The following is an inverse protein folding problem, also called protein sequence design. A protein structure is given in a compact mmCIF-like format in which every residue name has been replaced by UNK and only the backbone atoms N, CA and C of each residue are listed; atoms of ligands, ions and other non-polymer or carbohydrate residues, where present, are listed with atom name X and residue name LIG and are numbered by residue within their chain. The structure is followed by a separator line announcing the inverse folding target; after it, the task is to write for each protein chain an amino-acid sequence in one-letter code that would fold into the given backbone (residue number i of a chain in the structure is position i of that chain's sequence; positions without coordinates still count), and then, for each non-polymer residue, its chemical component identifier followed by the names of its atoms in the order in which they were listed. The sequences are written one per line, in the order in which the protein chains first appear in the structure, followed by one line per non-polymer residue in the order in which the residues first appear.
data_IF_853816366515
#
_entry.id   IF_853816366515
#
_cell.length_a   1.000
_cell.length_b   1.000
_cell.length_c   1.000
_cell.angle_alpha   90.00
_cell.angle_beta   90.00
_cell.angle_gamma   90.00
#
_symmetry.space_group_name_H-M   'P 1'
#
loop_
_entity.id
_entity.type
_entity.pdbx_description
1 polymer ?
#
# COMPACT_ATOMS: atom_id res chain seq x y z
N UNK A 1 1.15 26.63 12.70
CA UNK A 1 -0.26 26.38 12.73
C UNK A 1 -0.82 25.14 13.58
N UNK A 2 -1.82 25.33 14.72
CA UNK A 2 -2.11 24.41 15.15
C UNK A 2 -3.04 23.33 14.49
N UNK A 3 -3.73 21.88 14.93
CA UNK A 3 -4.55 20.97 14.06
C UNK A 3 -5.69 21.69 13.98
N UNK A 4 -6.15 22.41 14.36
CA UNK A 4 -7.42 22.90 14.01
C UNK A 4 -7.57 23.99 12.77
N UNK A 5 -6.18 24.63 13.03
CA UNK A 5 -6.19 26.03 11.98
C UNK A 5 -5.88 25.38 10.74
N UNK A 6 -5.70 24.41 10.54
CA UNK A 6 -4.65 23.32 9.45
C UNK A 6 -6.31 22.66 8.39
N UNK A 7 -6.92 22.12 9.44
CA UNK A 7 -7.81 21.53 9.08
C UNK A 7 -9.05 22.65 8.50
N UNK A 8 -9.44 23.86 9.42
CA UNK A 8 -10.10 25.22 8.40
C UNK A 8 -9.85 25.36 6.94
N UNK A 9 -8.21 25.72 7.23
CA UNK A 9 -7.42 25.76 5.67
C UNK A 9 -7.56 24.92 4.86
N UNK A 10 -7.13 23.93 5.26
CA UNK A 10 -7.34 22.94 3.93
C UNK A 10 -8.77 22.24 3.54
N UNK A 11 -9.84 22.56 4.48
CA UNK A 11 -11.27 22.69 3.82
C UNK A 11 -11.45 23.60 3.07
N UNK A 12 -11.15 25.44 3.91
CA UNK A 12 -11.48 25.81 2.34
C UNK A 12 -10.56 25.91 0.95
N UNK A 13 -9.71 25.56 0.77
CA UNK A 13 -8.98 25.19 -0.24
C UNK A 13 -9.77 24.51 -1.06
N UNK A 14 -10.02 22.94 -0.29
CA UNK A 14 -10.84 22.13 -1.01
C UNK A 14 -12.00 22.52 -2.00
N UNK A 15 -12.53 23.55 -0.98
CA UNK A 15 -13.69 24.17 -1.90
C UNK A 15 -13.21 24.96 -3.17
N UNK A 16 -12.27 25.21 -3.41
CA UNK A 16 -11.64 26.35 -4.37
C UNK A 16 -12.38 25.57 -5.86
N UNK A 17 -12.39 26.35 -6.62
CA UNK A 17 -12.24 25.94 -8.21
C UNK A 17 -11.27 24.63 -8.82
N UNK A 18 -11.42 23.68 -9.22
CA UNK A 18 -10.54 22.70 -9.77
C UNK A 18 -9.83 23.28 -10.83
N UNK A 19 -8.17 22.68 -10.29
CA UNK A 19 -7.51 23.22 -11.45
C UNK A 19 -7.43 22.20 -12.52
N UNK A 20 -6.94 22.28 -13.84
CA UNK A 20 -6.79 21.90 -15.20
C UNK A 20 -5.71 20.83 -15.03
N UNK A 21 -5.93 19.83 -15.76
CA UNK A 21 -4.87 18.39 -16.04
C UNK A 21 -3.82 18.79 -16.03
N UNK A 22 -3.35 20.48 -16.95
CA UNK A 22 -1.98 21.03 -17.24
C UNK A 22 -1.51 21.52 -16.33
N UNK A 23 -2.40 21.98 -15.36
CA UNK A 23 -1.93 23.27 -13.93
C UNK A 23 -1.44 21.67 -12.62
N UNK A 24 -2.23 21.15 -12.72
CA UNK A 24 -1.81 19.51 -12.15
C UNK A 24 -0.68 19.29 -12.25
N UNK A 25 -0.25 18.87 -13.54
CA UNK A 25 1.39 17.84 -14.20
C UNK A 25 1.99 18.97 -14.07
N UNK A 26 1.70 20.38 -14.63
CA UNK A 26 2.90 21.04 -14.33
C UNK A 26 3.59 21.48 -12.74
N UNK A 27 2.38 21.55 -12.00
CA UNK A 27 2.84 21.43 -10.52
C UNK A 27 3.39 20.25 -9.74
N UNK A 28 3.22 18.97 -10.68
CA UNK A 28 3.66 17.87 -9.93
C UNK A 28 5.27 17.92 -10.81
N UNK A 29 5.46 18.22 -12.06
CA UNK A 29 6.86 18.77 -12.33
C UNK A 29 7.63 19.36 -11.60
N UNK A 30 7.25 20.86 -11.01
CA UNK A 30 7.58 21.76 -10.06
C UNK A 30 7.98 21.09 -8.90
N UNK A 31 7.01 20.26 -8.50
CA UNK A 31 7.41 19.43 -6.65
C UNK A 31 8.54 18.39 -6.79
N UNK A 32 8.74 17.55 -7.86
CA UNK A 32 9.69 16.91 -8.40
C UNK A 32 11.01 17.38 -8.60
N UNK A 33 11.02 18.83 -9.50
CA UNK A 33 12.10 19.62 -9.17
C UNK A 33 12.69 19.83 -7.79
N UNK A 34 11.76 20.54 -6.82
CA UNK A 34 12.31 21.25 -5.99
C UNK A 34 12.75 20.17 -5.06
N UNK A 35 12.05 19.06 -4.33
CA UNK A 35 12.78 18.19 -4.06
C UNK A 35 14.30 17.53 -4.53
N UNK A 36 14.52 17.92 -5.79
CA UNK A 36 16.12 17.70 -6.34
C UNK A 36 16.85 18.85 -5.98
N UNK A 37 16.46 19.82 -5.75
CA UNK A 37 16.97 21.60 -5.83
C UNK A 37 17.63 21.11 -4.10
N UNK A 38 16.69 20.73 -3.34
CA UNK A 38 16.41 20.04 -1.64
C UNK A 38 17.10 19.37 -1.11
N UNK A 39 17.65 18.58 -1.95
CA UNK A 39 18.54 17.19 -2.04
C UNK A 39 19.33 17.39 -0.41
N UNK A 40 19.98 18.38 -0.69
CA UNK A 40 21.26 18.68 0.57
C UNK A 40 20.46 18.79 2.22
N UNK A 41 19.23 19.75 1.92
CA UNK A 41 18.84 20.63 3.11
C UNK A 41 17.87 19.09 3.58
N UNK A 42 17.47 18.23 2.89
CA UNK A 42 16.11 16.92 3.28
C UNK A 42 17.24 15.89 3.99
N UNK A 43 18.43 15.65 3.26
CA UNK A 43 19.77 14.86 3.97
C UNK A 43 20.14 15.14 4.89
N UNK A 44 20.58 16.63 5.50
CA UNK A 44 20.90 16.81 6.82
C UNK A 44 19.92 16.48 7.69
N UNK A 45 18.30 16.63 7.25
CA UNK A 45 17.32 16.76 8.47
C UNK A 45 17.05 15.25 8.56
N UNK A 46 17.33 14.51 7.73
CA UNK A 46 17.17 13.20 7.63
C UNK A 46 18.33 12.38 8.55
N UNK A 47 19.63 12.86 8.46
CA UNK A 47 20.32 12.78 9.36
C UNK A 47 20.60 12.70 10.89
N UNK A 48 19.32 14.07 11.27
CA UNK A 48 18.91 14.03 12.26
C UNK A 48 18.22 12.84 12.79
N UNK A 49 16.84 12.94 12.62
CA UNK A 49 16.00 11.71 12.08
C UNK A 49 16.75 10.24 12.40
N UNK A 50 17.31 10.09 11.77
CA UNK A 50 18.24 8.86 11.59
C UNK A 50 19.12 8.66 13.46
N UNK A 51 19.58 10.16 13.96
CA UNK A 51 20.61 9.83 15.12
C UNK A 51 19.46 9.87 16.11
N UNK A 52 18.33 10.69 15.82
CA UNK A 52 17.51 10.51 17.14
C UNK A 52 16.34 9.04 16.95
N UNK A 53 16.87 8.23 16.03
CA UNK A 53 15.96 6.77 16.13
C UNK A 53 16.60 6.27 16.29
N UNK A 54 17.92 6.11 16.52
CA UNK A 54 18.97 4.80 16.99
C UNK A 54 18.96 4.35 18.07
N UNK A 55 18.88 3.28 17.82
CA UNK A 55 18.58 2.20 19.15
C UNK A 55 17.72 2.40 19.92
N UNK A 56 16.75 2.98 19.16
CA UNK A 56 15.02 3.08 19.74
C UNK A 56 13.77 2.36 19.01
N UNK A 57 14.60 2.10 17.45
CA UNK A 57 13.73 1.63 16.42
C UNK A 57 13.89 0.48 16.04
N UNK A 58 13.50 -0.91 15.30
CA UNK A 58 14.48 -1.63 14.68
C UNK A 58 15.10 -1.22 13.51
N UNK A 59 16.46 -1.84 13.01
CA UNK A 59 16.91 -2.03 11.65
C UNK A 59 16.15 -1.59 10.51
N UNK A 60 15.21 -2.92 10.87
CA UNK A 60 13.79 -2.63 9.90
C UNK A 60 13.61 -1.26 9.45
N UNK A 61 13.28 -0.59 10.34
CA UNK A 61 12.10 0.82 10.61
C UNK A 61 13.59 1.70 10.51
N UNK A 62 14.33 1.50 10.78
CA UNK A 62 16.41 2.40 10.64
C UNK A 62 16.48 2.94 8.74
N UNK A 63 16.07 1.41 8.07
CA UNK A 63 16.26 1.24 6.95
C UNK A 63 15.00 2.07 6.00
N UNK A 64 13.98 1.68 7.06
CA UNK A 64 12.83 2.85 5.63
C UNK A 64 13.09 4.20 6.28
N UNK A 65 13.36 4.20 7.50
CA UNK A 65 13.52 5.38 7.56
C UNK A 65 14.53 6.50 6.86
N UNK A 66 15.76 5.62 6.06
CA UNK A 66 17.00 6.38 6.07
C UNK A 66 16.46 6.94 4.42
N UNK A 67 17.08 8.20 3.99
CA UNK A 67 17.46 8.40 2.54
C UNK A 67 18.59 8.69 2.72
N UNK A 68 18.88 8.76 1.41
CA UNK A 68 20.05 8.94 0.55
C UNK A 68 19.81 10.05 -1.27
N UNK A 69 21.02 10.37 -1.85
CA UNK A 69 20.64 10.76 -2.77
C UNK A 69 19.96 10.24 -4.07
N UNK A 70 20.04 8.61 -3.67
CA UNK A 70 19.06 8.24 -5.05
C UNK A 70 17.96 7.63 -5.00
N UNK A 71 17.42 7.57 -3.31
CA UNK A 71 16.12 7.56 -2.65
C UNK A 71 15.29 8.70 -2.74
N UNK A 72 15.64 9.86 -3.13
CA UNK A 72 15.21 11.47 -2.88
C UNK A 72 15.36 11.58 -4.84
N UNK A 73 16.07 10.72 -5.12
CA UNK A 73 15.97 10.70 -6.90
C UNK A 73 14.78 10.17 -6.94
N UNK A 74 14.53 8.57 -6.62
CA UNK A 74 13.65 8.13 -6.73
C UNK A 74 11.98 8.49 -6.64
N UNK A 75 11.86 8.81 -5.54
CA UNK A 75 10.80 9.77 -5.24
C UNK A 75 10.61 11.34 -6.24
N UNK A 76 11.51 11.64 -6.61
CA UNK A 76 11.36 13.01 -7.66
C UNK A 76 10.74 12.36 -9.12
N UNK A 77 11.21 10.72 -9.65
CA UNK A 77 10.84 10.07 -10.71
C UNK A 77 9.35 9.86 -10.50
N UNK A 78 9.07 9.42 -8.79
CA UNK A 78 7.47 8.53 -8.44
C UNK A 78 6.61 10.19 -8.86
N UNK A 79 6.93 11.19 -8.64
CA UNK A 79 6.01 12.39 -9.29
C UNK A 79 6.03 12.11 -10.24
N UNK A 80 6.72 12.34 -10.73
CA UNK A 80 6.52 12.76 -12.45
C UNK A 80 6.27 11.39 -12.91
N UNK A 81 6.04 10.43 -12.51
CA UNK A 81 5.49 9.30 -13.03
C UNK A 81 3.82 9.32 -13.29
N UNK A 82 3.73 9.97 -11.80
CA UNK A 82 2.06 10.80 -11.27
C UNK A 82 1.93 11.47 -12.17
N UNK A 83 2.54 12.74 -12.68
CA UNK A 83 2.16 13.48 -13.57
C UNK A 83 1.72 13.54 -15.30
N UNK A 84 2.31 11.85 -15.46
CA UNK A 84 2.34 11.35 -16.66
C UNK A 84 0.93 10.35 -16.79
N UNK A 85 0.59 10.23 -15.55
CA UNK A 85 -0.64 9.52 -16.17
C UNK A 85 -2.19 10.45 -16.32
N UNK A 86 -3.00 9.25 -16.86
CA UNK A 86 -4.42 10.33 -17.10
C UNK A 86 -4.70 10.97 -15.86
N UNK A 87 -5.61 11.95 -15.79
CA UNK A 87 -6.19 12.56 -14.99
C UNK A 87 -7.27 12.10 -14.34
N UNK A 88 -7.76 11.47 -12.79
CA UNK A 88 -8.90 10.77 -12.52
C UNK A 88 -10.19 11.80 -12.89
N UNK A 89 -10.00 12.76 -12.63
CA UNK A 89 -11.49 13.67 -12.33
C UNK A 89 -11.67 13.77 -13.40
N UNK A 90 -13.38 14.68 -13.68
CA UNK A 90 -13.86 15.32 -14.77
C UNK A 90 -14.35 13.94 -15.78
N UNK A 91 -13.92 12.25 -15.47
CA UNK A 91 -14.13 11.96 -16.14
C UNK A 91 -15.68 11.11 -16.17
N UNK A 92 -16.46 10.70 -17.50
CA UNK A 92 -17.69 10.20 -17.51
C UNK A 92 -17.93 8.54 -17.16
N UNK A 93 -18.42 8.08 -16.08
CA UNK A 93 -18.19 6.75 -15.70
C UNK A 93 -19.39 6.67 -16.01
N UNK A 94 -20.51 6.99 -16.45
CA UNK A 94 -21.69 6.60 -17.18
C UNK A 94 -22.84 7.47 -17.85
N UNK A 95 -23.60 7.52 -18.49
CA UNK A 95 -24.69 8.14 -19.36
C UNK A 95 -25.74 7.21 -19.35
N UNK A 96 -26.75 7.77 -18.91
CA UNK A 96 -28.24 7.79 -18.80
C UNK A 96 -28.79 7.97 -19.82
N UNK A 97 -30.16 8.05 -20.53
CA UNK A 97 -31.30 8.92 -20.80
C UNK A 97 -32.15 8.63 -20.31
N UNK A 98 -33.04 9.05 -19.17
CA UNK A 98 -34.38 9.12 -19.14
C UNK A 98 -35.52 9.41 -20.16
N UNK A 99 -36.72 8.11 -19.93
CA UNK A 99 -37.52 7.99 -20.74
C UNK A 99 -38.18 9.81 -21.02
N UNK A 100 -38.23 10.55 -20.08
CA UNK A 100 -38.78 11.88 -19.95
C UNK A 100 -37.37 12.86 -20.57
N UNK A 101 -36.25 12.38 -21.30
CA UNK A 101 -34.98 12.70 -21.83
C UNK A 101 -34.53 14.02 -21.21
N UNK A 102 -34.22 13.45 -19.21
CA UNK A 102 -33.27 14.08 -18.52
C UNK A 102 -31.89 13.12 -19.17
N UNK A 103 -30.89 13.75 -19.05
CA UNK A 103 -29.66 12.85 -18.91
C UNK A 103 -28.81 12.84 -18.00
N UNK A 104 -28.45 11.73 -17.28
CA UNK A 104 -27.62 11.68 -15.61
C UNK A 104 -26.92 11.45 -16.46
N UNK A 105 -25.55 11.82 -16.20
CA UNK A 105 -23.83 11.62 -16.21
C UNK A 105 -23.46 11.57 -14.78
N UNK A 106 -23.05 10.02 -14.43
CA UNK A 106 -21.95 10.09 -13.39
C UNK A 106 -20.21 10.59 -13.45
N UNK A 107 -20.41 11.29 -13.06
CA UNK A 107 -18.37 11.52 -13.30
C UNK A 107 -17.13 11.77 -11.90
N UNK A 108 -16.34 11.14 -12.38
CA UNK A 108 -15.36 11.22 -10.95
C UNK A 108 -15.22 12.50 -10.67
N UNK A 109 -14.91 12.48 -9.26
CA UNK A 109 -14.33 14.24 -8.88
C UNK A 109 -13.44 13.65 -7.66
N UNK A 110 -13.06 14.78 -7.27
CA UNK A 110 -11.64 14.66 -6.26
C UNK A 110 -12.17 14.01 -4.88
N UNK A 111 -12.13 13.63 -3.89
CA UNK A 111 -11.86 12.79 -3.07
C UNK A 111 -12.39 14.08 -1.93
N UNK A 112 -11.65 15.32 -2.37
CA UNK A 112 -11.55 16.73 -0.91
C UNK A 112 -10.64 17.05 0.05
N UNK A 113 -10.92 16.16 0.98
CA UNK A 113 -9.25 16.42 2.11
C UNK A 113 -8.69 15.16 2.38
N UNK A 114 -8.01 14.71 1.76
CA UNK A 114 -7.36 13.29 2.65
C UNK A 114 -6.17 13.72 3.10
N UNK A 115 -6.56 13.01 4.66
CA UNK A 115 -5.40 13.23 5.54
C UNK A 115 -4.77 11.16 5.67
N UNK A 116 -3.63 11.77 5.81
CA UNK A 116 -2.70 10.55 5.88
C UNK A 116 -1.73 10.13 7.31
N UNK A 117 -2.01 9.58 7.98
CA UNK A 117 -1.01 9.38 9.09
C UNK A 117 0.18 8.09 9.08
N UNK A 118 1.11 8.39 9.10
CA UNK A 118 2.14 7.46 8.26
C UNK A 118 3.63 7.35 9.57
N UNK A 119 4.04 6.38 9.76
CA UNK A 119 5.56 6.16 10.92
C UNK A 119 6.77 5.84 9.25
N UNK A 120 7.89 6.46 10.37
CA UNK A 120 9.44 6.03 9.30
C UNK A 120 9.47 5.77 7.89
N UNK A 121 8.46 6.56 7.43
CA UNK A 121 8.67 6.46 5.80
C UNK A 121 8.63 8.03 5.38
N UNK A 122 9.54 8.70 5.22
CA UNK A 122 9.57 9.67 4.81
C UNK A 122 9.20 10.15 3.35
N UNK A 123 9.59 8.44 2.06
CA UNK A 123 8.86 8.74 0.97
C UNK A 123 7.45 8.89 1.24
N UNK A 124 6.41 8.67 1.90
CA UNK A 124 4.94 8.60 1.75
C UNK A 124 5.02 9.93 2.26
N UNK A 125 5.62 10.86 2.50
CA UNK A 125 5.51 12.68 2.61
C UNK A 125 5.37 12.60 0.96
N UNK A 126 6.06 12.43 -0.16
CA UNK A 126 6.34 12.45 -1.32
C UNK A 126 5.04 12.12 -2.30
N UNK A 127 5.09 10.67 -2.11
CA UNK A 127 4.10 9.83 -2.70
C UNK A 127 2.75 10.15 -2.72
N UNK A 128 2.46 10.76 -1.36
CA UNK A 128 0.80 10.91 -0.79
C UNK A 128 0.67 11.94 -1.22
N UNK A 129 1.56 12.74 -1.33
CA UNK A 129 0.74 14.26 -1.72
C UNK A 129 1.37 14.90 -3.02
N UNK A 130 1.68 13.96 -4.03
CA UNK A 130 1.90 13.87 -5.58
C UNK A 130 0.72 12.91 -5.93
N UNK A 131 -0.22 12.14 -5.57
CA UNK A 131 -1.12 11.54 -6.06
C UNK A 131 -2.46 12.13 -5.49
N UNK A 132 -2.42 13.09 -4.47
CA UNK A 132 -3.52 13.79 -3.50
C UNK A 132 -3.33 15.13 -4.34
N UNK A 133 -2.56 15.46 -5.04
CA UNK A 133 -2.45 16.47 -6.33
C UNK A 133 -3.01 16.48 -7.47
N UNK A 134 -2.40 15.13 -7.69
CA UNK A 134 -3.17 14.93 -9.45
C UNK A 134 -4.73 13.88 -9.68
N UNK A 135 -5.08 13.24 -7.89
CA UNK A 135 -6.33 13.22 -8.08
C UNK A 135 -7.47 14.82 -7.54
N UNK A 136 -6.40 16.02 -7.47
CA UNK A 136 -7.66 17.47 -7.50
C UNK A 136 -7.68 17.60 -6.10
N UNK A 137 -7.42 16.82 -4.56
CA UNK A 137 -7.56 16.77 -3.51
C UNK A 137 -6.31 17.58 -2.65
N UNK A 138 -7.01 17.60 -1.82
CA UNK A 138 -5.65 18.40 -0.50
C UNK A 138 -5.07 17.26 0.59
N UNK A 139 -3.89 17.58 0.61
CA UNK A 139 -3.17 16.51 1.34
C UNK A 139 -2.80 17.20 3.53
N UNK A 140 -3.36 16.69 3.81
CA UNK A 140 -2.90 16.57 5.17
C UNK A 140 -2.31 15.19 5.61
N UNK A 141 -0.58 15.47 5.98
CA UNK A 141 0.26 14.41 6.24
C UNK A 141 0.93 14.70 7.89
N UNK A 142 0.36 13.45 8.20
CA UNK A 142 0.87 13.08 9.79
C UNK A 142 2.11 12.38 10.18
N UNK A 143 3.56 13.08 10.13
CA UNK A 143 4.46 11.83 9.92
C UNK A 143 4.52 11.63 11.89
N UNK A 144 5.05 10.28 11.52
CA UNK A 144 5.91 9.69 13.43
C UNK A 144 6.74 11.14 13.90
N UNK A 145 6.75 11.07 14.93
CA UNK A 145 8.14 11.69 15.46
C UNK A 145 9.60 11.52 14.96
N UNK A 146 9.50 10.07 14.90
CA UNK A 146 11.00 9.89 14.34
C UNK A 146 11.80 10.11 12.85
N UNK A 147 10.27 10.32 11.68
CA UNK A 147 10.62 11.13 10.73
C UNK A 147 10.20 12.41 10.85
N UNK A 148 10.02 13.23 11.28
CA UNK A 148 8.95 14.59 11.25
C UNK A 148 10.08 15.68 10.68
N UNK A 149 11.33 15.68 10.93
CA UNK A 149 12.60 16.47 10.51
C UNK A 149 12.59 16.61 8.85
N UNK A 150 12.63 15.11 8.21
CA UNK A 150 12.64 14.46 7.56
C UNK A 150 11.21 15.10 6.54
N UNK A 151 9.84 14.55 7.05
CA UNK A 151 9.04 14.91 6.67
C UNK A 151 8.57 16.70 6.40
N UNK A 152 8.92 17.43 7.04
CA UNK A 152 8.88 18.84 7.08
C UNK A 152 9.93 19.26 6.10
N UNK A 153 10.95 18.90 5.79
CA UNK A 153 12.03 19.62 4.79
C UNK A 153 11.45 18.98 3.27
N UNK A 154 11.04 17.49 2.95
CA UNK A 154 10.32 17.42 1.99
C UNK A 154 8.93 18.05 1.90
N UNK A 155 8.14 18.49 2.56
CA UNK A 155 7.05 19.16 2.86
C UNK A 155 7.45 20.59 2.18
N UNK A 156 8.21 21.41 2.57
CA UNK A 156 8.61 22.36 2.51
C UNK A 156 9.03 23.05 1.21
N UNK A 157 10.11 21.49 0.59
CA UNK A 157 10.09 22.06 -0.80
C UNK A 157 8.95 21.23 -1.98
N UNK A 158 8.14 20.65 -1.52
CA UNK A 158 6.71 20.18 -2.08
C UNK A 158 6.25 21.08 -2.56
N UNK A 159 6.10 22.54 -1.44
CA UNK A 159 5.25 23.66 -1.22
C UNK A 159 5.86 24.81 -1.84
N UNK A 160 7.12 24.84 -1.94
CA UNK A 160 7.47 25.91 -2.65
C UNK A 160 7.44 25.83 -4.21
N UNK A 161 7.66 23.92 -4.97
CA UNK A 161 7.28 23.75 -5.94
C UNK A 161 5.97 23.84 -6.30
N UNK A 162 4.44 24.07 -5.86
CA UNK A 162 3.32 24.78 -5.99
C UNK A 162 3.45 26.16 -6.09
N UNK A 163 4.12 27.16 -5.23
CA UNK A 163 4.18 28.22 -5.14
C UNK A 163 4.74 28.69 -6.30
N UNK A 164 5.92 28.30 -7.03
CA UNK A 164 6.31 28.80 -8.24
C UNK A 164 6.00 27.98 -9.51
N UNK A 165 4.88 27.82 -9.53
CA UNK A 165 3.92 27.97 -10.72
C UNK A 165 2.30 28.30 -10.56
N UNK A 166 2.42 28.86 -9.71
CA UNK A 166 0.98 30.05 -8.89
C UNK A 166 0.22 29.32 -8.53
N UNK A 167 0.48 27.79 -7.82
CA UNK A 167 -0.66 26.51 -7.19
C UNK A 167 -0.53 27.18 -5.56
N UNK A 168 -1.31 26.94 -4.67
CA UNK A 168 -1.94 27.47 -3.43
C UNK A 168 -0.59 26.21 -2.65
N UNK A 169 -0.02 26.60 -2.10
CA UNK A 169 0.59 25.61 -1.35
C UNK A 169 -0.12 25.31 0.26
N UNK A 170 -0.93 25.52 0.49
CA UNK A 170 -2.12 24.81 0.83
C UNK A 170 -2.94 23.89 0.69
N UNK A 171 -2.58 23.88 -0.55
CA UNK A 171 -3.08 21.88 -0.75
C UNK A 171 -2.25 20.47 -0.30
N UNK A 172 -1.14 21.27 0.28
CA UNK A 172 -0.33 20.35 1.31
C UNK A 172 0.13 20.69 2.40
N UNK A 173 -0.66 20.18 3.48
CA UNK A 173 -0.26 20.56 4.60
C UNK A 173 0.56 19.47 5.75
N UNK A 174 1.16 19.81 6.80
CA UNK A 174 1.74 18.54 7.64
C UNK A 174 1.74 19.04 8.90
N UNK A 175 1.11 18.45 9.65
CA UNK A 175 1.04 18.50 11.26
C UNK A 175 2.48 18.58 12.18
N UNK A 176 2.18 19.96 12.61
CA UNK A 176 3.18 20.21 13.81
C UNK A 176 3.32 19.14 15.02
N UNK A 177 2.05 19.07 15.18
CA UNK A 177 2.19 18.24 16.83
C UNK A 177 2.31 16.90 16.58
N UNK A 178 3.29 16.32 16.86
CA UNK A 178 4.11 14.83 16.95
C UNK A 178 3.74 14.06 17.99
N UNK A 179 2.56 14.44 18.69
CA UNK A 179 1.72 13.65 19.88
C UNK A 179 0.94 12.50 19.85
N UNK A 180 0.36 11.63 19.85
CA UNK A 180 -1.04 10.73 19.71
C UNK A 180 -1.97 11.52 19.37
N UNK A 181 -2.34 12.63 20.12
CA UNK A 181 -3.39 13.82 20.57
C UNK A 181 -3.84 13.98 18.77
N UNK A 182 -2.75 14.40 17.86
CA UNK A 182 -3.09 14.79 16.64
C UNK A 182 -3.64 13.89 15.57
N UNK A 183 -3.06 12.63 16.35
CA UNK A 183 -3.46 11.56 15.32
C UNK A 183 -5.28 11.38 15.57
N UNK A 184 -5.80 11.46 17.09
CA UNK A 184 -7.22 11.36 17.14
C UNK A 184 -7.69 12.72 16.84
N UNK A 185 -6.89 13.68 17.13
CA UNK A 185 -8.03 14.76 16.04
C UNK A 185 -8.05 14.62 14.60
N UNK A 186 -6.94 13.92 14.01
CA UNK A 186 -7.56 13.85 12.49
C UNK A 186 -8.30 12.64 12.55
N UNK A 187 -8.70 11.41 13.62
CA UNK A 187 -9.52 10.95 13.38
C UNK A 187 -10.87 11.08 13.41
N UNK A 188 -10.86 12.21 14.17
CA UNK A 188 -12.27 12.47 14.84
C UNK A 188 -12.72 14.12 14.00
N UNK A 189 -12.07 14.29 12.60
CA UNK A 189 -12.13 15.22 12.12
C UNK A 189 -13.46 15.44 11.40
N UNK A 190 -14.38 14.79 11.63
CA UNK A 190 -15.60 15.30 10.46
C UNK A 190 -16.17 16.67 10.03
N UNK A 191 -16.47 16.79 8.73
CA UNK A 191 -16.82 17.98 8.63
C UNK A 191 -15.72 18.58 7.76
N UNK A 192 -13.78 18.07 8.07
CA UNK A 192 -13.50 18.60 7.69
C UNK A 192 -12.07 17.76 6.59
N UNK A 193 -12.29 16.73 7.21
CA UNK A 193 -11.25 15.30 6.43
C UNK A 193 -12.71 14.89 5.82
N UNK A 194 -12.48 14.11 4.45
CA UNK A 194 -13.51 13.28 3.81
C UNK A 194 -12.70 11.42 3.79
N UNK A 195 -11.28 11.83 3.73
CA UNK A 195 -10.78 10.42 3.99
C UNK A 195 -9.71 10.28 4.29
N UNK A 196 -9.29 9.30 5.23
CA UNK A 196 -7.91 8.90 6.27
C UNK A 196 -7.34 7.73 6.07
N UNK A 197 -6.27 7.43 5.54
CA UNK A 197 -5.60 6.77 5.35
C UNK A 197 -4.15 6.34 6.45
N UNK A 198 -4.15 5.23 7.11
CA UNK A 198 -3.27 5.25 7.93
C UNK A 198 -2.48 4.46 7.06
N UNK A 199 -0.82 4.73 7.41
CA UNK A 199 -0.04 4.06 6.85
C UNK A 199 1.58 3.64 7.97
N UNK A 200 1.35 2.47 8.80
CA UNK A 200 2.21 2.35 9.83
C UNK A 200 1.76 0.76 9.91
N UNK A 201 2.61 0.38 11.32
CA UNK A 201 2.33 -1.35 11.50
C UNK A 201 1.10 -1.37 12.08
N UNK A 202 0.55 -2.76 12.51
CA UNK A 202 -1.11 -2.99 13.43
C UNK A 202 -1.14 -2.46 14.23
N UNK A 203 -0.80 -1.55 15.37
CA UNK A 203 -1.04 -0.66 16.22
C UNK A 203 -1.64 -0.01 15.64
N UNK A 204 -1.29 1.20 15.09
CA UNK A 204 -1.38 2.25 13.88
C UNK A 204 -2.92 2.02 13.35
N UNK A 205 -2.81 0.76 13.01
CA UNK A 205 -4.29 0.46 11.54
C UNK A 205 -5.28 0.17 12.73
N UNK A 206 -4.63 -0.28 13.70
CA UNK A 206 -5.87 -0.81 14.56
C UNK A 206 -6.84 -0.07 15.67
N UNK A 207 -5.69 1.32 16.22
CA UNK A 207 -5.99 2.58 16.55
C UNK A 207 -7.14 3.51 16.05
N UNK A 208 -6.75 3.58 14.27
CA UNK A 208 -7.40 3.97 13.32
C UNK A 208 -9.09 3.49 13.44
N UNK A 209 -9.35 1.94 13.24
CA UNK A 209 -10.28 1.16 12.72
C UNK A 209 -10.76 1.15 14.37
N UNK A 210 -10.76 1.45 15.38
CA UNK A 210 -11.72 1.60 16.42
C UNK A 210 -12.08 2.94 16.84
N UNK A 211 -11.22 4.22 16.82
CA UNK A 211 -11.12 5.52 16.86
C UNK A 211 -11.62 6.59 15.74
N UNK A 212 -11.39 5.92 14.79
CA UNK A 212 -12.03 7.16 13.29
C UNK A 212 -13.21 6.70 13.46
N UNK A 213 -13.92 8.39 13.57
CA UNK A 213 -15.30 8.88 13.01
C UNK A 213 -15.45 9.47 11.52
N UNK A 214 -14.44 9.59 10.80
CA UNK A 214 -13.75 10.01 9.92
C UNK A 214 -13.79 8.44 8.74
N UNK A 215 -14.55 8.61 7.48
CA UNK A 215 -14.38 7.62 6.40
C UNK A 215 -12.99 7.03 6.40
N UNK A 216 -12.40 5.71 6.32
CA UNK A 216 -11.16 5.44 6.64
C UNK A 216 -10.50 4.19 5.58
N UNK A 217 -9.31 4.26 4.92
CA UNK A 217 -9.39 2.93 3.87
C UNK A 217 -8.04 2.61 4.46
N UNK A 218 -8.28 1.31 5.15
CA UNK A 218 -7.21 0.70 5.95
C UNK A 218 -6.08 -0.26 5.03
N UNK A 219 -5.15 -0.01 5.39
CA UNK A 219 -4.08 -0.85 4.78
C UNK A 219 -3.88 -1.76 5.45
N UNK A 220 -3.56 -3.12 4.78
CA UNK A 220 -3.82 -4.33 5.65
C UNK A 220 -2.44 -4.96 6.26
N UNK A 221 -2.25 -5.29 7.07
CA UNK A 221 -1.03 -6.49 7.11
C UNK A 221 -1.13 -7.63 6.28
N UNK A 222 -0.31 -8.43 6.10
CA UNK A 222 -0.16 -9.40 4.78
C UNK A 222 0.29 -11.00 4.94
N UNK A 223 -0.27 -11.64 5.53
CA UNK A 223 -0.27 -13.09 5.83
C UNK A 223 -0.45 -13.69 4.59
N UNK A 224 0.28 -13.88 3.53
CA UNK A 224 0.47 -14.31 2.06
C UNK A 224 0.53 -15.51 1.82
N UNK A 225 -0.11 -16.05 1.84
CA UNK A 225 -0.36 -17.91 1.24
C UNK A 225 0.27 -17.83 0.04
N UNK A 226 1.07 -19.32 -0.41
CA UNK A 226 1.15 -20.01 -1.27
C UNK A 226 0.80 -21.29 -1.77
N UNK A 227 -0.45 -21.70 -2.19
CA UNK A 227 -0.79 -23.29 -2.47
C UNK A 227 0.06 -23.58 -3.72
N UNK A 228 1.21 -24.70 -3.33
CA UNK A 228 1.77 -25.66 -4.24
C UNK A 228 0.87 -26.78 -4.42
N UNK A 229 0.11 -27.02 -5.51
CA UNK A 229 -0.78 -27.97 -6.33
C UNK A 229 -0.22 -29.05 -6.47
N UNK A 230 -0.68 -30.38 -6.51
CA UNK A 230 -0.69 -31.80 -7.18
C UNK A 230 0.16 -31.41 -7.96
N UNK A 231 -0.36 -30.93 -9.27
CA UNK A 231 -0.05 -30.96 -10.77
C UNK A 231 0.95 -29.37 -10.80
N UNK A 232 1.49 -28.91 -10.07
CA UNK A 232 2.32 -28.03 -9.67
C UNK A 232 3.97 -28.33 -10.89
N UNK A 233 4.14 -27.61 -11.60
CA UNK A 233 5.78 -27.16 -11.87
C UNK A 233 6.95 -27.43 -10.94
N UNK A 234 7.59 -27.57 -10.19
CA UNK A 234 8.21 -27.85 -9.03
C UNK A 234 9.33 -27.00 -9.31
N UNK A 235 9.92 -26.38 -10.25
CA UNK A 235 11.15 -26.08 -10.69
C UNK A 235 10.46 -24.85 -10.46
N UNK A 236 9.29 -24.17 -11.15
CA UNK A 236 8.73 -23.12 -10.85
C UNK A 236 8.32 -22.78 -10.15
N UNK A 237 7.72 -23.49 -9.05
CA UNK A 237 7.22 -23.55 -7.59
C UNK A 237 8.66 -22.88 -6.64
N UNK A 238 9.77 -23.56 -6.76
CA UNK A 238 10.76 -23.40 -6.12
C UNK A 238 11.19 -21.60 -6.03
N UNK A 239 11.24 -21.07 -7.33
CA UNK A 239 11.67 -19.71 -7.62
C UNK A 239 10.41 -18.78 -7.26
N UNK A 240 9.01 -19.52 -7.27
CA UNK A 240 7.99 -18.48 -7.24
C UNK A 240 8.58 -17.64 -5.87
N UNK A 241 8.44 -18.86 -5.05
CA UNK A 241 8.26 -18.71 -3.32
C UNK A 241 9.90 -18.22 -2.76
N UNK A 242 10.97 -18.63 -3.43
CA UNK A 242 12.00 -17.90 -3.20
C UNK A 242 12.11 -16.48 -3.46
N UNK A 243 11.67 -16.14 -4.58
CA UNK A 243 11.29 -14.44 -4.51
C UNK A 243 10.02 -14.09 -3.95
N UNK A 244 9.38 -14.83 -3.61
CA UNK A 244 8.03 -14.31 -2.63
C UNK A 244 8.54 -13.83 -1.11
N UNK A 245 9.36 -14.81 -0.65
CA UNK A 245 9.99 -14.85 0.79
C UNK A 245 11.09 -13.94 0.71
N UNK A 246 12.23 -14.15 -0.19
CA UNK A 246 13.15 -13.37 0.35
C UNK A 246 13.66 -12.42 -0.37
N UNK A 247 12.96 -12.10 -1.71
CA UNK A 247 13.49 -10.61 -1.97
C UNK A 247 13.43 -9.25 -1.40
N UNK A 248 12.30 -9.48 -0.71
CA UNK A 248 11.88 -8.30 0.49
C UNK A 248 11.08 -9.12 1.85
N UNK A 249 11.70 -9.36 2.48
CA UNK A 249 10.59 -10.13 3.26
C UNK A 249 9.65 -8.93 4.58
N UNK A 250 10.27 -7.71 4.52
CA UNK A 250 9.79 -6.84 5.40
C UNK A 250 8.76 -5.76 5.08
N UNK A 251 7.88 -6.42 3.66
CA UNK A 251 6.47 -5.67 2.82
C UNK A 251 5.44 -7.26 3.39
N UNK A 252 4.44 -6.36 3.00
CA UNK A 252 2.99 -6.95 3.13
C UNK A 252 2.78 -7.74 2.25
N UNK A 253 3.54 -7.99 1.14
CA UNK A 253 3.51 -8.75 0.09
C UNK A 253 4.33 -9.75 -0.26
N UNK A 254 5.07 -9.96 1.09
CA UNK A 254 6.19 -11.18 0.86
C UNK A 254 5.25 -12.46 1.74
N UNK A 255 5.47 -13.32 0.94
CA UNK A 255 4.98 -14.85 1.52
C UNK A 255 5.53 -15.12 2.87
N UNK A 256 4.06 -15.25 3.57
CA UNK A 256 4.51 -15.53 5.06
C UNK A 256 3.80 -17.32 5.48
N UNK A 257 3.15 -17.53 4.71
CA UNK A 257 2.90 -19.34 4.49
C UNK A 257 2.75 -19.81 3.17
N UNK A 258 3.44 -21.04 3.02
CA UNK A 258 3.33 -22.15 2.32
C UNK A 258 2.84 -23.39 2.22
N UNK A 259 1.28 -23.42 1.69
CA UNK A 259 1.05 -24.60 1.57
C UNK A 259 1.04 -26.02 0.40
N UNK A 260 1.30 -27.53 0.79
CA UNK A 260 1.75 -28.18 -0.39
C UNK A 260 1.00 -29.50 -0.53
N UNK A 261 0.60 -29.33 -1.12
CA UNK A 261 0.05 -30.96 -1.19
C UNK A 261 0.66 -32.03 -1.18
N UNK A 262 0.03 -33.00 -0.26
CA UNK A 262 0.76 -34.24 0.24
C UNK A 262 1.34 -35.01 -0.79
N UNK A 263 0.76 -35.31 -1.74
CA UNK A 263 1.54 -35.88 -3.37
C UNK A 263 2.57 -35.70 -3.45
N UNK A 264 3.13 -34.22 -3.03
CA UNK A 264 4.43 -33.82 -4.14
C UNK A 264 5.09 -33.46 -2.82
N UNK A 265 4.79 -33.17 -1.60
CA UNK A 265 5.34 -32.91 -0.21
C UNK A 265 6.42 -33.43 -0.12
N UNK A 266 7.48 -34.91 -0.47
CA UNK A 266 8.51 -35.76 -0.08
C UNK A 266 9.16 -35.56 -1.27
N UNK A 267 9.11 -34.75 -2.84
CA UNK A 267 9.74 -34.13 -3.87
C UNK A 267 9.72 -32.64 -3.64
N UNK A 268 9.19 -32.00 -3.49
CA UNK A 268 9.18 -30.50 -3.27
C UNK A 268 9.87 -29.85 -2.07
N UNK A 269 9.43 -30.54 -0.54
CA UNK A 269 9.86 -29.63 0.11
C UNK A 269 11.40 -29.60 0.51
N UNK A 270 12.61 -31.32 0.35
CA UNK A 270 13.56 -31.12 0.02
C UNK A 270 14.16 -30.32 -0.93
N UNK A 271 13.55 -29.20 -1.75
CA UNK A 271 14.10 -28.92 -2.82
C UNK A 271 13.97 -27.34 -2.33
N UNK A 272 12.91 -26.73 -2.16
CA UNK A 272 12.53 -26.11 -1.85
C UNK A 272 13.86 -25.52 -0.07
N UNK A 273 13.86 -26.76 0.93
CA UNK A 273 14.81 -26.43 1.96
C UNK A 273 16.33 -25.91 1.34
N UNK A 274 16.53 -26.87 -0.18
CA UNK A 274 18.05 -26.85 -0.46
C UNK A 274 17.96 -24.75 -0.89
N UNK A 275 16.72 -24.16 -1.05
CA UNK A 275 17.31 -23.28 -1.90
C UNK A 275 16.98 -21.96 -0.82
N UNK A 276 16.26 -22.26 -0.06
CA UNK A 276 15.33 -21.11 0.99
C UNK A 276 16.66 -21.15 2.07
N UNK A 277 17.48 -22.57 2.09
CA UNK A 277 18.20 -22.74 3.37
C UNK A 277 19.77 -22.94 3.25
N UNK A 278 19.86 -24.11 2.28
CA UNK A 278 21.61 -24.10 2.19
C UNK A 278 22.32 -23.34 1.27
N UNK A 279 21.79 -23.08 0.02
CA UNK A 279 22.36 -22.59 -1.12
C UNK A 279 22.48 -20.99 -0.74
N UNK A 280 21.30 -20.45 0.48
CA UNK A 280 21.87 -19.15 1.02
C UNK A 280 22.73 -19.00 1.91
N UNK A 281 22.82 -20.00 2.68
CA UNK A 281 24.47 -20.18 3.54
C UNK A 281 25.60 -20.17 3.02
N UNK A 282 25.73 -21.11 1.80
CA UNK A 282 26.57 -21.00 1.30
C UNK A 282 26.99 -19.74 0.59
N UNK A 283 26.11 -18.84 0.08
CA UNK A 283 26.08 -17.54 -0.42
C UNK A 283 25.97 -16.29 0.17
N UNK A 284 26.66 -16.64 1.74
CA UNK A 284 26.54 -16.12 2.60
C UNK A 284 25.52 -15.19 2.83
N UNK A 285 24.11 -15.58 2.67
CA UNK A 285 22.74 -14.91 2.85
C UNK A 285 22.12 -15.36 3.75
N UNK A 286 21.47 -14.63 4.60
CA UNK A 286 20.74 -15.20 5.54
C UNK A 286 19.44 -15.91 5.11
N UNK A 287 19.42 -17.02 5.88
CA UNK A 287 18.86 -18.60 5.48
C UNK A 287 17.37 -17.89 5.85
N UNK A 288 16.39 -19.03 5.80
CA UNK A 288 15.43 -19.05 5.80
C UNK A 288 14.71 -19.99 6.85
N UNK A 289 14.26 -19.59 8.26
CA UNK A 289 14.19 -20.17 9.37
C UNK A 289 12.61 -20.97 8.89
N UNK A 290 12.70 -22.09 8.73
CA UNK A 290 11.43 -22.80 8.54
C UNK A 290 10.42 -23.59 9.20
N UNK A 291 9.14 -23.14 9.72
CA UNK A 291 8.09 -23.41 10.78
C UNK A 291 7.21 -24.27 10.05
N UNK A 292 7.17 -25.58 10.40
CA UNK A 292 6.86 -26.85 9.87
C UNK A 292 5.64 -27.25 10.65
N UNK A 293 4.85 -27.42 9.78
CA UNK A 293 3.84 -28.89 10.41
C UNK A 293 4.02 -30.09 10.83
N UNK A 294 3.21 -30.50 11.58
CA UNK A 294 4.18 -31.90 11.87
C UNK A 294 4.44 -33.35 10.64
N UNK A 295 4.10 -32.97 9.68
CA UNK A 295 3.84 -33.54 8.64
C UNK A 295 5.32 -33.17 7.41
N UNK A 296 5.28 -32.34 6.97
CA UNK A 296 6.55 -31.35 6.51
C UNK A 296 7.54 -31.80 7.57
N UNK A 297 7.63 -31.58 8.49
CA UNK A 297 8.29 -31.41 9.88
C UNK A 297 9.28 -33.39 9.84
N UNK A 298 8.22 -34.50 9.36
CA UNK A 298 8.60 -35.60 8.87
C UNK A 298 9.61 -35.99 7.91
N UNK A 299 9.27 -35.06 6.82
CA UNK A 299 10.11 -34.85 5.39
C UNK A 299 11.55 -34.37 5.52
N UNK A 300 11.39 -32.91 6.07
CA UNK A 300 12.49 -32.43 5.99
C UNK A 300 13.02 -31.45 7.72
N UNK A 301 14.02 -31.27 8.25
CA UNK A 301 14.33 -30.36 9.15
C UNK A 301 14.01 -28.90 9.38
N UNK A 302 13.71 -28.26 10.80
CA UNK A 302 13.18 -27.12 10.76
C UNK A 302 12.25 -26.91 12.04
N UNK A 303 11.77 -25.94 12.46
CA UNK A 303 11.38 -26.12 13.76
C UNK A 303 9.81 -26.08 13.45
N UNK A 304 9.21 -26.79 14.42
CA UNK A 304 7.97 -27.32 14.61
C UNK A 304 7.12 -25.82 14.66
N UNK A 305 6.39 -25.57 13.74
CA UNK A 305 4.97 -25.07 13.79
C UNK A 305 4.20 -24.86 15.11
N UNK A 306 3.53 -23.75 15.16
CA UNK A 306 2.95 -23.71 16.56
C UNK A 306 1.22 -23.07 15.14
N UNK A 307 0.02 -22.67 15.99
CA UNK A 307 -1.05 -22.51 15.03
C UNK A 307 -0.69 -20.91 15.31
N UNK A 308 -0.57 -20.12 16.09
CA UNK A 308 0.01 -18.54 16.15
C UNK A 308 1.16 -18.58 14.52
N UNK A 309 1.81 -19.23 14.10
CA UNK A 309 2.60 -19.07 13.51
C UNK A 309 2.25 -18.79 11.64
N UNK A 310 0.51 -19.90 11.65
CA UNK A 310 -0.23 -19.45 10.28
C UNK A 310 -0.80 -18.14 10.63
N UNK A 311 -0.87 -17.55 11.73
CA UNK A 311 -1.65 -16.18 12.53
C UNK A 311 -0.68 -14.93 12.16
N UNK A 312 0.43 -15.74 12.00
CA UNK A 312 1.72 -14.31 11.83
C UNK A 312 2.08 -13.94 10.59
N UNK A 313 2.19 -12.06 10.68
CA UNK A 313 3.13 -11.54 9.27
C UNK A 313 4.91 -11.57 10.13
N UNK A 314 5.71 -12.30 9.56
CA UNK A 314 6.99 -12.07 10.38
C UNK A 314 7.88 -11.63 9.61
N UNK A 315 7.58 -10.60 9.00
CA UNK A 315 8.32 -9.49 8.01
C UNK A 315 9.41 -9.84 7.96
N UNK A 316 10.21 -11.11 8.19
CA UNK A 316 11.44 -11.69 8.25
C UNK A 316 11.72 -12.74 7.61
N UNK A 317 12.82 -13.21 7.57
CA UNK A 317 13.45 -14.80 6.54
C UNK A 317 12.82 -15.67 7.50
N UNK A 318 11.75 -15.80 7.37
CA UNK A 318 10.70 -16.90 8.27
C UNK A 318 9.47 -17.45 7.21
N UNK A 319 9.37 -18.71 7.35
CA UNK A 319 8.25 -19.47 6.37
C UNK A 319 7.26 -19.98 7.34
N UNK A 320 6.76 -20.30 7.27
CA UNK A 320 5.27 -21.23 8.02
C UNK A 320 5.36 -22.26 6.32
N UNK A 321 4.99 -23.94 6.90
CA UNK A 321 4.87 -24.57 6.11
C UNK A 321 4.13 -25.54 5.93
N UNK A 322 2.86 -25.94 5.58
CA UNK A 322 1.92 -26.87 5.93
C UNK A 322 1.43 -28.14 5.31
N UNK A 323 1.60 -29.16 4.98
CA UNK A 323 1.07 -29.85 4.38
C UNK A 323 0.05 -30.37 4.11
N UNK A 324 -0.87 -29.98 3.17
CA UNK A 324 -2.58 -30.41 3.08
C UNK A 324 -2.77 -31.64 2.10
N UNK A 325 -4.15 -32.16 2.29
CA UNK A 325 -4.58 -32.86 1.20
C UNK A 325 -5.14 -33.12 0.51
N UNK A 326 -5.52 -31.92 0.28
CA UNK A 326 -6.19 -30.64 -1.16
C UNK A 326 -6.40 -29.74 -1.29
N UNK A 327 -7.30 -29.17 -2.42
CA UNK A 327 -7.11 -27.72 -2.50
C UNK A 327 -8.30 -26.99 -2.16
N UNK A 328 -9.18 -27.88 -1.22
CA UNK A 328 -10.24 -27.31 -0.20
C UNK A 328 -9.78 -27.60 0.84
N UNK A 329 -8.64 -28.43 1.20
CA UNK A 329 -8.31 -27.90 2.64
C UNK A 329 -7.13 -26.74 2.52
N UNK A 330 -6.83 -26.44 1.43
CA UNK A 330 -5.68 -25.52 1.15
C UNK A 330 -6.85 -24.06 1.22
N UNK A 331 -7.82 -24.19 1.00
CA UNK A 331 -8.82 -22.76 0.26
C UNK A 331 -9.43 -22.65 2.14
N UNK A 332 -9.80 -23.98 2.81
CA UNK A 332 -10.05 -23.25 4.00
C UNK A 332 -9.28 -23.43 4.77
N UNK A 333 -7.99 -23.22 4.58
CA UNK A 333 -6.29 -22.59 5.57
C UNK A 333 -6.43 -21.11 5.27
N UNK A 334 -6.29 -21.04 3.69
CA UNK A 334 -6.17 -19.34 3.43
C UNK A 334 -7.22 -19.01 3.73
N UNK A 335 -8.60 -19.28 4.00
CA UNK A 335 -9.86 -18.32 4.17
C UNK A 335 -10.11 -18.19 6.11
N UNK A 336 -9.27 -18.43 6.71
CA UNK A 336 -9.38 -18.55 8.27
C UNK A 336 -7.65 -18.05 8.36
N UNK A 337 -6.84 -17.96 8.17
CA UNK A 337 -5.53 -17.58 8.35
C UNK A 337 -4.81 -16.10 7.45
N UNK A 338 -5.57 -15.94 6.15
CA UNK A 338 -5.01 -15.17 5.46
C UNK A 338 -5.47 -13.86 5.96
N UNK A 339 -4.67 -12.68 5.39
CA UNK A 339 -5.43 -11.29 5.52
C UNK A 339 -6.22 -10.86 4.64
N UNK A 340 -6.23 -11.37 3.42
CA UNK A 340 -7.25 -11.12 1.88
C UNK A 340 -6.31 -10.57 1.19
N UNK A 341 -4.65 -9.99 1.76
CA UNK A 341 -3.95 -9.44 0.78
C UNK A 341 -3.45 -10.17 -0.11
N UNK A 342 -2.82 -11.13 -0.20
CA UNK A 342 -1.88 -11.69 -1.86
C UNK A 342 -2.26 -13.32 -1.57
N UNK A 343 -2.89 -13.65 -2.13
CA UNK A 343 -2.84 -15.35 -2.31
C UNK A 343 -2.76 -16.17 -3.77
N UNK A 344 -1.50 -16.86 -3.30
CA UNK A 344 -1.39 -17.54 -5.19
C UNK A 344 -1.37 -19.40 -4.92
N UNK A 345 -1.80 -19.68 -6.35
CA UNK A 345 -1.38 -21.19 -6.11
C UNK A 345 -0.45 -21.36 -7.70
N UNK A 346 0.08 -22.09 -7.38
CA UNK A 346 0.99 -22.99 -8.19
C UNK A 346 0.73 -24.12 -9.02
N UNK A 347 -0.14 -24.15 -9.65
CA UNK A 347 -0.50 -25.44 -10.93
C UNK A 347 -0.50 -25.56 -12.27
N UNK A 348 -0.48 -26.61 -12.64
CA UNK A 348 -0.83 -26.40 -14.10
C UNK A 348 -2.12 -26.88 -14.72
N UNK A 349 -2.91 -27.12 -13.93
CA UNK A 349 -4.14 -28.18 -13.64
C UNK A 349 -5.36 -26.20 -13.88
N UNK A 350 -5.67 -26.31 -15.39
CA UNK A 350 -6.56 -24.77 -15.72
C UNK A 350 -7.74 -24.99 -14.42
N UNK A 351 -8.42 -26.30 -14.52
CA UNK A 351 -9.47 -26.52 -13.70
C UNK A 351 -9.37 -26.26 -12.46
N UNK A 352 -8.30 -26.49 -11.38
CA UNK A 352 -7.71 -26.46 -9.93
C UNK A 352 -7.56 -24.94 -9.87
N UNK A 353 -6.75 -24.29 -11.23
CA UNK A 353 -6.38 -22.83 -11.12
C UNK A 353 -7.59 -21.64 -10.72
N UNK A 354 -8.86 -22.12 -11.51
CA UNK A 354 -10.27 -21.84 -11.78
C UNK A 354 -10.82 -21.82 -10.48
N UNK A 355 -10.83 -23.41 -9.98
CA UNK A 355 -11.64 -23.21 -8.82
C UNK A 355 -10.64 -22.35 -7.99
N UNK A 356 -9.17 -22.42 -7.54
CA UNK A 356 -8.79 -21.44 -6.41
C UNK A 356 -9.10 -19.95 -6.60
N UNK A 357 -9.04 -19.47 -7.64
CA UNK A 357 -9.16 -17.96 -8.21
C UNK A 357 -10.97 -17.59 -8.12
N UNK A 358 -11.82 -18.72 -8.23
CA UNK A 358 -13.06 -17.81 -7.85
C UNK A 358 -13.29 -18.38 -6.91
N UNK A 359 -12.62 -18.60 -5.77
CA UNK A 359 -12.90 -19.16 -4.43
C UNK A 359 -12.44 -18.51 -3.44
N UNK A 360 -11.11 -17.65 -3.85
CA UNK A 360 -10.05 -17.12 -2.93
C UNK A 360 -10.79 -15.74 -2.94
N UNK A 361 -11.16 -14.78 -1.97
CA UNK A 361 -11.53 -13.71 -1.88
C UNK A 361 -10.64 -12.43 -1.32
N UNK A 362 -9.06 -12.84 -2.21
CA UNK A 362 -7.90 -11.81 -1.80
C UNK A 362 -8.33 -10.72 -2.84
N UNK A 363 -7.43 -9.79 -1.82
CA UNK A 363 -7.16 -8.36 -3.03
C UNK A 363 -6.48 -8.79 -3.99
N UNK A 364 -5.58 -9.59 -4.08
CA UNK A 364 -4.80 -10.03 -5.08
C UNK A 364 -4.51 -11.63 -5.31
N UNK A 365 -5.10 -12.12 -6.51
CA UNK A 365 -4.99 -13.52 -6.59
C UNK A 365 -4.29 -13.79 -7.57
N UNK A 366 -2.97 -14.42 -7.52
CA UNK A 366 -2.39 -15.37 -8.17
C UNK A 366 -2.22 -16.39 -8.58
N UNK A 367 -1.92 -16.54 -10.04
CA UNK A 367 -1.90 -17.98 -10.45
C UNK A 367 -0.32 -18.05 -11.29
N UNK A 368 0.84 -19.01 -10.87
CA UNK A 368 1.41 -19.39 -11.34
C UNK A 368 2.95 -18.06 -11.33
N UNK A 369 2.51 -17.24 -10.69
CA UNK A 369 3.62 -15.85 -10.07
C UNK A 369 3.12 -15.40 -8.92
N UNK A 370 4.50 -14.94 -8.71
CA UNK A 370 4.83 -14.40 -7.26
C UNK A 370 4.08 -13.33 -6.31
N UNK A 371 3.65 -13.20 -4.84
CA UNK A 371 3.22 -12.57 -4.57
C UNK A 371 3.18 -11.18 -4.06
N UNK A 372 5.01 -10.90 -5.13
CA UNK A 372 5.93 -9.49 -4.98
C UNK A 372 4.77 -8.36 -6.11
N UNK A 373 4.44 -9.08 -6.60
CA UNK A 373 3.70 -8.26 -8.39
C UNK A 373 2.60 -7.60 -7.66
N UNK A 374 2.10 -7.55 -6.02
CA UNK A 374 0.91 -6.92 -5.91
C UNK A 374 2.19 -5.37 -5.00
N UNK A 375 2.10 -4.47 -6.05
CA UNK A 375 2.70 -2.84 -5.99
C UNK A 375 2.05 -2.29 -7.00
N UNK A 376 2.30 -1.02 -6.69
CA UNK A 376 1.37 0.15 -7.53
C UNK A 376 2.01 0.42 -8.47
N UNK A 377 3.50 0.28 -8.42
CA UNK A 377 4.52 0.58 -9.54
C UNK A 377 4.20 -0.18 -10.51
N UNK A 378 4.53 -1.35 -9.99
CA UNK A 378 4.00 -2.44 -10.94
C UNK A 378 2.81 -2.96 -11.87
N UNK A 379 2.04 -2.45 -10.90
CA UNK A 379 0.20 -2.49 -11.81
C UNK A 379 0.14 -1.05 -12.62
N UNK A 380 1.33 -0.95 -12.84
CA UNK A 380 1.42 0.58 -13.66
C UNK A 380 0.58 2.14 -12.90
N UNK A 381 0.23 1.91 -11.84
CA UNK A 381 -0.70 2.59 -11.07
C UNK A 381 0.49 4.06 -10.80
N UNK A 382 2.27 4.06 -11.10
CA UNK A 382 3.00 4.88 -10.79
C UNK A 382 3.25 4.84 -9.47
N UNK A 383 2.82 5.34 -8.48
CA UNK A 383 2.94 5.32 -7.09
C UNK A 383 1.92 5.03 -6.47
N UNK A 384 1.88 4.18 -5.25
CA UNK A 384 0.60 3.44 -4.22
C UNK A 384 0.66 4.35 -2.88
N UNK A 385 -0.87 4.83 -2.83
CA UNK A 385 -0.76 4.96 -1.42
C UNK A 385 -0.99 3.96 -0.43
N UNK A 386 -1.24 2.79 -0.76
CA UNK A 386 -0.59 1.45 0.21
C UNK A 386 -1.79 0.59 -0.36
N UNK A 387 -1.82 -0.60 -0.09
CA UNK A 387 -2.59 -2.02 -0.55
C UNK A 387 -3.72 -1.84 0.53
N UNK A 388 -4.68 -1.96 0.19
CA UNK A 388 -6.08 -2.34 0.97
C UNK A 388 -6.82 -3.45 0.89
N UNK A 389 -7.20 -4.07 1.84
CA UNK A 389 -7.92 -5.63 2.17
C UNK A 389 -9.26 -5.34 2.08
N UNK A 390 -9.57 -4.16 3.25
CA UNK A 390 -11.22 -3.87 3.06
C UNK A 390 -11.85 -4.11 1.53
N UNK A 391 -13.34 -4.51 1.80
CA UNK A 391 -14.17 -4.30 0.66
C UNK A 391 -14.88 -3.10 0.31
N UNK A 392 -15.24 -2.62 0.86
CA UNK A 392 -15.96 -0.84 0.90
C UNK A 392 -14.53 -0.28 0.53
N UNK A 393 -14.77 0.71 -1.05
CA UNK A 393 -14.24 1.85 -1.60
C UNK A 393 -13.22 1.33 -2.19
N UNK A 394 -11.79 0.71 -2.11
CA UNK A 394 -10.85 1.15 -2.42
C UNK A 394 -10.10 -0.93 -2.02
N UNK A 395 -9.37 -1.63 -3.21
CA UNK A 395 -9.00 -3.05 -2.51
C UNK A 395 -8.18 -3.12 -3.96
N UNK A 396 -6.94 -3.56 -3.08
CA UNK A 396 -5.65 -3.89 -3.61
C UNK A 396 -4.82 -2.60 -3.69
N UNK A 397 -3.57 -2.76 -4.21
CA UNK A 397 -3.23 -1.10 -4.49
C UNK A 397 -3.85 -0.18 -5.20
N UNK A 398 -3.73 1.19 -4.01
CA UNK A 398 -4.33 2.46 -4.04
C UNK A 398 -3.47 3.21 -4.95
N UNK A 399 -4.30 3.21 -6.15
CA UNK A 399 -3.81 4.38 -7.15
C UNK A 399 -4.47 5.65 -6.79
N UNK A 400 -4.39 7.05 -8.09
CA UNK A 400 -5.11 7.63 -8.33
C UNK A 400 -6.74 7.57 -8.64
N UNK A 401 -7.46 6.49 -8.70
CA UNK A 401 -8.85 6.61 -8.97
C UNK A 401 -9.74 5.95 -7.59
N UNK A 402 -8.69 5.56 -6.61
CA UNK A 402 -9.49 5.42 -5.65
C UNK A 402 -9.04 6.24 -4.35
N UNK A 403 -8.54 7.70 -5.06
CA UNK A 403 -8.62 8.49 -4.26
C UNK A 403 -9.48 10.23 -5.08
N UNK A 404 -10.59 9.35 -5.81
CA UNK A 404 -11.50 9.86 -6.34
C UNK A 404 -13.02 9.50 -5.82
N UNK A 405 -14.15 10.29 -5.88
CA UNK A 405 -15.29 9.89 -5.97
C UNK A 405 -16.16 9.81 -7.02
N UNK A 406 -17.41 10.13 -7.05
CA UNK A 406 -18.12 11.01 -8.05
C UNK A 406 -19.79 11.78 -7.63
N UNK A 407 -20.24 11.82 -8.80
CA UNK A 407 -21.16 12.89 -8.21
C UNK A 407 -21.74 12.69 -9.82
N UNK A 408 -23.42 13.03 -9.60
CA UNK A 408 -24.50 12.67 -11.05
C UNK A 408 -24.36 14.25 -11.21
N UNK A 409 -24.62 14.75 -12.90
CA UNK A 409 -24.44 15.95 -13.09
C UNK A 409 -25.64 15.56 -14.40
N UNK A 410 -27.29 16.33 -14.06
CA UNK A 410 -28.35 15.59 -14.44
C UNK A 410 -28.65 17.09 -15.50
N UNK A 411 -28.34 17.03 -16.47
CA UNK A 411 -28.75 17.90 -17.74
C UNK A 411 -30.46 17.48 -18.31
N UNK A 412 -31.14 18.33 -17.88
CA UNK A 412 -32.79 18.85 -18.65
C UNK A 412 -33.43 19.94 -19.55
N UNK A 413 -34.62 20.31 -19.45
CA UNK A 413 -34.62 20.95 -20.13
C UNK A 413 -36.78 21.36 -19.80
N UNK A 414 -36.17 21.90 -18.13
CA UNK A 414 -37.83 21.89 -18.13
C UNK A 414 -38.43 20.65 -17.33
N UNK A 415 -38.07 19.59 -17.58
CA UNK A 415 -38.63 18.47 -16.45
C UNK A 415 -39.21 18.52 -15.24
N UNK A 416 -40.21 17.93 -14.95
CA UNK A 416 -40.85 17.92 -13.58
C UNK A 416 -41.26 16.66 -13.12
N UNK A 417 -41.34 16.16 -11.97
CA UNK A 417 -41.53 14.93 -11.43
C UNK A 417 -42.69 15.28 -11.20
N UNK A 418 -43.70 14.56 -11.97
CA UNK A 418 -45.27 14.14 -11.17
C UNK A 418 -45.62 13.53 -10.23
#
# INVERSE_FOLDING_TARGET
MNTQEILIQAKRESNKAPYSTEEKNTALRAMAKALIDHTYDILSKNKIDIENAKNKISEVMLDRLYLDASRIQDMAKGILDVSKLPDPTGRILSTHTLENGLIVNKISVPMGVIAIIYESRPNVTSDAAALTIKAGSVCILRSGKEAWNSANAIVKALQEGLENVGMSKNRIHLIEDTTRQSSYDLMKANGYVDLLIPRGGKGLIQSVIQNATVPCIETGTGICHIYVDKDANLDKAVKIIENAKTQRPSVCNAEEVCLVHKDIAQDFLPKLKEVLVEQRKAQDKIPVELRLDPIAHQIIDGTLATDEDFDTEFLDYILAIKVVDSIEEAIEHIQEHSTHHSDAIISENEQVQTKFSSTIDSAAVYINASTRFTDGGVFGLGCEMGISTQKLHARGPMGLEELCTYKYIIKGNGQIRE
#
